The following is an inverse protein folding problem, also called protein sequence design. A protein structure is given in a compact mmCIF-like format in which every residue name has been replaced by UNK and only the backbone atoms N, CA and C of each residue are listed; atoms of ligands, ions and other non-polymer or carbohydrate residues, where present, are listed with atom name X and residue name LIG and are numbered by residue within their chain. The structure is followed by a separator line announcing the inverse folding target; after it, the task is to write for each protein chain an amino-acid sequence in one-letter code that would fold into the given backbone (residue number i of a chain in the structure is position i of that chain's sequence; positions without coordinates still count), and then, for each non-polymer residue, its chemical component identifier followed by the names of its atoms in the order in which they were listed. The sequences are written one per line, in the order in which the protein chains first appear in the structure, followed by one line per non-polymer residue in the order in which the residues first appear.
data_IF_765376017544
#
_entry.id   IF_765376017544
#
_cell.length_a   1.000
_cell.length_b   1.000
_cell.length_c   1.000
_cell.angle_alpha   90.00
_cell.angle_beta   90.00
_cell.angle_gamma   90.00
#
_symmetry.space_group_name_H-M   'P 1'
#
loop_
_entity.id
_entity.type
_entity.pdbx_description
1 polymer ?
#
# COMPACT_ATOMS: atom_id res chain seq x y z
N UNK A 1 25.32 50.54 5.64
CA UNK A 1 26.21 49.46 5.19
C UNK A 1 25.81 48.40 5.66
N UNK A 2 25.21 47.05 4.96
CA UNK A 2 25.07 45.81 5.98
C UNK A 2 25.90 44.96 4.46
N UNK A 3 27.42 44.30 5.87
CA UNK A 3 28.00 43.67 4.96
C UNK A 3 27.40 41.91 4.56
N UNK A 4 27.45 41.83 3.48
CA UNK A 4 27.21 40.65 2.79
C UNK A 4 28.36 39.26 3.36
N UNK A 5 27.98 38.54 4.38
CA UNK A 5 28.74 37.53 4.19
C UNK A 5 28.96 36.52 3.33
N UNK A 6 30.19 35.95 2.72
CA UNK A 6 29.79 35.33 1.95
C UNK A 6 29.36 33.84 2.17
N UNK A 7 28.32 33.33 1.21
CA UNK A 7 28.26 31.73 1.59
C UNK A 7 29.36 31.08 0.75
N UNK A 8 30.35 30.54 1.82
CA UNK A 8 31.53 29.66 1.15
C UNK A 8 31.12 28.44 0.72
N UNK A 9 30.96 28.54 -0.67
CA UNK A 9 31.26 27.53 -1.90
C UNK A 9 31.62 26.49 -0.98
N UNK A 10 30.82 25.71 -1.00
CA UNK A 10 31.48 24.19 -0.63
C UNK A 10 31.68 23.35 -2.17
N UNK A 11 33.04 22.85 -1.49
CA UNK A 11 33.79 22.43 -2.81
C UNK A 11 32.98 21.50 -3.91
N UNK A 12 32.79 21.20 -5.28
CA UNK A 12 32.38 20.45 -5.70
C UNK A 12 32.94 18.81 -5.58
N UNK A 13 34.15 18.67 -5.03
CA UNK A 13 35.22 17.40 -4.89
C UNK A 13 34.58 16.46 -3.73
N UNK A 14 33.75 17.15 -2.71
CA UNK A 14 33.34 16.89 -1.33
C UNK A 14 32.31 15.78 -2.15
N UNK A 15 31.17 16.29 -2.37
CA UNK A 15 29.90 15.56 -3.08
C UNK A 15 30.56 14.58 -4.22
N UNK A 16 31.42 14.60 -5.07
CA UNK A 16 31.55 13.43 -5.92
C UNK A 16 32.87 12.23 -5.20
N UNK A 17 33.60 12.59 -4.12
CA UNK A 17 34.32 11.82 -3.39
C UNK A 17 33.04 11.11 -2.70
N UNK A 18 32.16 12.01 -2.05
CA UNK A 18 31.08 11.14 -0.86
C UNK A 18 30.26 9.70 -1.92
N UNK A 19 29.73 10.40 -3.34
CA UNK A 19 29.37 9.67 -4.23
C UNK A 19 30.00 8.11 -4.55
N UNK A 20 31.20 8.68 -5.19
CA UNK A 20 32.01 7.28 -5.12
C UNK A 20 32.38 7.13 -3.87
N UNK A 21 32.65 7.15 -2.69
CA UNK A 21 32.58 6.01 -1.68
C UNK A 21 31.32 5.40 -1.58
N UNK A 22 29.99 6.27 -1.26
CA UNK A 22 28.87 5.32 -1.56
C UNK A 22 28.70 4.15 -2.28
N UNK A 23 29.10 4.36 -3.68
CA UNK A 23 29.46 3.17 -4.96
C UNK A 23 30.41 2.05 -4.83
N UNK A 24 31.36 2.62 -4.08
CA UNK A 24 32.79 1.18 -3.72
C UNK A 24 32.09 1.00 -2.82
N UNK A 25 31.24 1.45 -1.20
CA UNK A 25 30.45 0.43 -0.26
C UNK A 25 29.15 -0.34 -0.45
N UNK A 26 28.79 0.14 -1.67
CA UNK A 26 27.36 -0.65 -1.75
C UNK A 26 27.81 -1.66 -2.84
N UNK A 27 28.83 -1.73 -3.30
CA UNK A 27 29.32 -2.70 -4.59
C UNK A 27 30.26 -3.63 -3.51
N UNK A 28 30.61 -3.00 -2.54
CA UNK A 28 31.22 -4.66 -1.72
C UNK A 28 30.09 -4.94 -0.97
N UNK A 29 29.51 -4.56 -0.03
CA UNK A 29 28.08 -4.87 0.63
C UNK A 29 27.45 -5.71 -0.19
N UNK A 30 26.95 -5.64 -1.83
CA UNK A 30 26.06 -6.22 -2.21
C UNK A 30 26.68 -7.60 -3.22
N UNK A 31 28.47 -7.41 -2.87
CA UNK A 31 29.77 -8.69 -3.50
C UNK A 31 29.32 -9.64 -2.31
N UNK A 32 29.26 -9.18 -0.90
CA UNK A 32 29.40 -10.03 0.30
C UNK A 32 27.91 -10.64 0.62
N UNK A 33 27.00 -10.26 0.21
CA UNK A 33 25.73 -10.76 0.28
C UNK A 33 25.39 -12.11 -0.87
N UNK A 34 25.74 -13.42 -0.07
CA UNK A 34 24.93 -14.21 -0.57
C UNK A 34 23.81 -14.29 -1.10
N UNK A 35 23.19 -15.23 -1.93
CA UNK A 35 21.99 -15.33 -2.67
C UNK A 35 21.49 -16.40 -1.29
N UNK A 36 22.06 -17.00 -0.80
CA UNK A 36 21.60 -18.09 0.08
C UNK A 36 21.10 -17.85 1.53
N UNK A 37 22.15 -16.41 2.02
CA UNK A 37 21.62 -15.41 2.95
C UNK A 37 20.38 -15.06 2.82
N UNK A 38 20.26 -14.31 1.38
CA UNK A 38 18.89 -13.74 1.43
C UNK A 38 17.50 -14.55 1.02
N UNK A 39 17.97 -15.93 0.46
CA UNK A 39 16.87 -16.71 0.28
C UNK A 39 16.48 -17.43 1.98
N UNK A 40 17.36 -17.34 2.79
CA UNK A 40 16.85 -17.95 4.04
C UNK A 40 16.06 -16.63 4.95
N UNK A 41 16.58 -15.73 4.66
CA UNK A 41 16.30 -14.62 5.37
C UNK A 41 14.99 -14.41 5.86
N UNK A 42 14.82 -14.12 7.21
CA UNK A 42 13.27 -14.50 7.79
C UNK A 42 12.37 -13.50 7.12
N UNK A 43 12.40 -12.49 6.67
CA UNK A 43 11.63 -11.49 5.78
C UNK A 43 11.54 -12.52 4.04
N UNK A 44 12.06 -12.55 3.97
CA UNK A 44 12.31 -13.37 2.18
C UNK A 44 11.14 -14.57 2.68
N UNK A 45 11.95 -15.27 3.54
CA UNK A 45 11.11 -16.35 3.87
C UNK A 45 9.59 -16.23 4.09
N UNK A 46 9.26 -15.21 5.02
CA UNK A 46 7.53 -14.85 5.55
C UNK A 46 6.91 -14.66 4.72
N UNK A 47 7.73 -13.46 3.50
CA UNK A 47 7.24 -12.51 2.75
C UNK A 47 6.85 -14.15 1.20
N UNK A 48 7.47 -15.26 1.39
CA UNK A 48 7.73 -16.13 -0.39
C UNK A 48 6.36 -16.91 0.93
N UNK A 49 6.01 -17.29 2.10
CA UNK A 49 4.98 -17.63 2.49
C UNK A 49 3.73 -17.09 2.67
N UNK A 50 3.58 -15.72 2.81
CA UNK A 50 2.42 -15.35 2.47
C UNK A 50 1.92 -14.98 1.53
N UNK A 51 2.90 -15.16 0.32
CA UNK A 51 2.37 -14.82 -0.84
C UNK A 51 1.86 -16.23 -1.15
N UNK A 52 2.25 -17.22 -1.13
CA UNK A 52 1.77 -18.68 -1.58
C UNK A 52 0.75 -18.70 -0.52
N UNK A 53 0.22 -18.34 0.52
CA UNK A 53 -0.91 -18.54 1.21
C UNK A 53 -2.34 -17.91 0.67
N UNK A 54 -1.26 -16.62 -0.21
CA UNK A 54 -2.65 -15.42 -1.04
C UNK A 54 -3.11 -16.25 -1.92
N UNK A 55 -2.23 -17.01 -2.82
CA UNK A 55 -2.53 -17.74 -3.92
C UNK A 55 -2.97 -18.91 -4.06
N UNK A 56 -2.86 -19.98 -2.88
CA UNK A 56 -3.56 -20.99 -2.55
C UNK A 56 -5.10 -20.79 -2.80
N UNK A 57 -5.32 -19.55 -1.87
CA UNK A 57 -6.90 -19.01 -1.61
C UNK A 57 -7.51 -18.32 -3.10
N UNK A 58 -6.83 -18.09 -3.96
CA UNK A 58 -7.16 -17.52 -5.44
C UNK A 58 -7.34 -18.88 -6.15
N UNK A 59 -6.32 -19.56 -6.63
CA UNK A 59 -6.22 -20.38 -7.39
C UNK A 59 -5.78 -21.48 -6.43
N UNK A 60 -5.92 -22.89 -6.16
CA UNK A 60 -5.32 -23.94 -5.67
C UNK A 60 -4.65 -25.28 -6.66
N UNK A 61 -4.79 -24.62 -8.00
CA UNK A 61 -4.04 -25.75 -8.97
C UNK A 61 -2.82 -24.82 -9.47
N UNK A 62 -2.66 -23.62 -9.04
CA UNK A 62 -1.48 -23.04 -9.13
C UNK A 62 -0.31 -23.41 -8.06
N UNK A 63 -0.88 -23.67 -6.91
CA UNK A 63 0.00 -23.86 -5.74
C UNK A 63 0.87 -25.28 -5.84
N UNK A 64 0.65 -25.92 -6.90
CA UNK A 64 1.73 -27.34 -6.87
C UNK A 64 2.71 -27.14 -7.93
N UNK A 65 2.77 -26.67 -8.57
CA UNK A 65 3.87 -26.28 -9.64
C UNK A 65 5.16 -25.07 -9.27
N UNK A 66 4.94 -24.38 -7.77
CA UNK A 66 5.33 -22.91 -7.29
C UNK A 66 6.87 -23.21 -6.92
N UNK A 67 7.85 -24.26 -6.64
CA UNK A 67 8.64 -24.37 -6.51
C UNK A 67 10.12 -23.59 -7.27
N UNK A 68 9.08 -23.92 -8.69
CA UNK A 68 10.40 -23.63 -9.37
C UNK A 68 9.62 -22.36 -9.65
N UNK A 69 8.38 -21.28 -10.24
CA UNK A 69 8.43 -20.40 -10.60
C UNK A 69 8.30 -19.39 -9.72
N UNK A 70 8.37 -19.36 -8.24
CA UNK A 70 9.20 -18.17 -7.49
C UNK A 70 10.61 -17.61 -7.63
N UNK A 71 11.71 -18.88 -8.19
CA UNK A 71 13.09 -18.42 -8.72
C UNK A 71 13.10 -17.66 -10.15
N UNK A 72 11.90 -17.56 -10.88
CA UNK A 72 11.17 -16.42 -11.75
C UNK A 72 10.86 -15.54 -11.43
N UNK A 73 11.31 -14.30 -12.03
CA UNK A 73 11.42 -12.71 -12.11
C UNK A 73 10.02 -12.82 -11.76
N UNK A 74 9.78 -11.85 -10.58
CA UNK A 74 8.83 -11.65 -10.00
C UNK A 74 8.32 -10.80 -10.85
N UNK A 75 7.35 -10.32 -11.99
CA UNK A 75 6.59 -8.97 -12.77
C UNK A 75 5.69 -8.36 -11.82
N UNK A 76 6.13 -7.27 -10.89
CA UNK A 76 5.45 -6.41 -10.55
C UNK A 76 4.20 -6.03 -11.52
N UNK A 77 3.15 -6.35 -11.12
CA UNK A 77 2.36 -5.88 -11.99
C UNK A 77 1.59 -4.00 -10.90
N UNK A 78 1.50 -3.08 -11.98
CA UNK A 78 0.72 -1.80 -10.83
C UNK A 78 -0.69 -2.59 -10.70
N UNK A 79 -0.90 -2.60 -9.60
CA UNK A 79 -2.25 -2.65 -9.12
C UNK A 79 -3.15 -1.47 -9.35
N UNK A 80 -4.17 -0.95 -9.55
CA UNK A 80 -4.48 0.24 -10.10
C UNK A 80 -5.70 0.27 -8.89
N UNK A 81 -5.42 1.22 -8.29
CA UNK A 81 -5.90 1.81 -6.66
C UNK A 81 -7.15 2.17 -7.05
N UNK A 82 -8.84 1.98 -7.41
CA UNK A 82 -9.69 2.11 -7.24
C UNK A 82 -10.40 3.53 -6.01
N UNK A 83 -10.56 4.77 -6.80
CA UNK A 83 -10.84 5.93 -6.09
C UNK A 83 -12.29 6.19 -5.95
N UNK A 84 -12.60 5.34 -6.59
CA UNK A 84 -14.39 5.77 -6.98
C UNK A 84 -15.16 5.18 -5.90
N UNK A 85 -16.10 6.14 -5.14
CA UNK A 85 -16.75 5.59 -4.49
C UNK A 85 -17.97 4.50 -4.79
N UNK A 86 -18.26 3.16 -4.05
CA UNK A 86 -19.41 2.74 -4.57
C UNK A 86 -20.77 2.94 -4.59
N UNK A 87 -20.65 3.98 -3.67
CA UNK A 87 -21.90 4.39 -3.43
C UNK A 87 -22.14 5.55 -4.40
N UNK A 88 -21.35 6.69 -4.65
CA UNK A 88 -21.67 7.83 -5.61
C UNK A 88 -21.10 7.50 -7.05
N UNK A 89 -20.74 6.87 -7.02
CA UNK A 89 -19.77 6.13 -8.45
C UNK A 89 -19.09 7.50 -8.87
N UNK A 90 -18.55 8.82 -8.06
CA UNK A 90 -17.27 9.17 -8.09
C UNK A 90 -16.19 9.21 -7.16
N UNK A 91 -15.58 9.61 -7.88
CA UNK A 91 -14.08 9.73 -7.07
C UNK A 91 -14.37 10.44 -5.56
N UNK A 92 -13.46 9.57 -4.78
CA UNK A 92 -13.80 9.88 -3.26
C UNK A 92 -13.14 11.41 -2.82
N UNK A 93 -13.86 12.14 -2.08
CA UNK A 93 -13.25 13.20 -1.88
C UNK A 93 -12.64 13.00 -0.52
N UNK A 94 -13.50 12.79 0.84
CA UNK A 94 -12.72 12.34 1.57
C UNK A 94 -13.04 10.68 2.23
N UNK A 95 -12.14 9.32 1.58
CA UNK A 95 -11.98 8.07 1.44
C UNK A 95 -12.10 7.59 3.17
N UNK A 96 -13.31 7.19 3.36
CA UNK A 96 -13.59 6.41 4.95
C UNK A 96 -13.27 4.88 4.62
N UNK A 97 -12.30 4.29 5.16
CA UNK A 97 -11.90 2.60 5.37
C UNK A 97 -12.88 2.26 6.59
N UNK A 98 -13.71 1.07 6.00
CA UNK A 98 -14.34 0.50 7.02
C UNK A 98 -13.11 -0.70 7.77
N UNK A 99 -13.13 -0.81 9.08
CA UNK A 99 -12.09 -1.49 9.34
C UNK A 99 -12.37 -3.07 9.58
N UNK A 100 -13.55 -3.60 9.35
CA UNK A 100 -13.65 -4.66 9.04
C UNK A 100 -13.71 -5.50 7.92
N UNK A 101 -14.11 -4.64 6.96
CA UNK A 101 -13.90 -5.45 5.47
C UNK A 101 -13.05 -4.73 4.63
N UNK A 102 -12.06 -3.64 4.91
CA UNK A 102 -11.38 -2.84 4.18
C UNK A 102 -11.86 -2.08 2.86
N UNK A 103 -12.98 -2.40 3.08
CA UNK A 103 -13.67 -1.67 1.44
C UNK A 103 -13.80 0.28 2.02
N UNK A 104 -13.81 1.11 1.04
CA UNK A 104 -13.61 2.28 1.10
C UNK A 104 -14.93 3.32 0.65
N UNK A 105 -14.74 3.98 1.70
CA UNK A 105 -16.91 4.85 0.40
C UNK A 105 -16.00 6.28 0.53
N UNK A 106 -16.55 7.45 0.03
CA UNK A 106 -17.27 9.21 0.65
C UNK A 106 -17.83 9.24 1.85
N UNK A 107 -17.21 9.55 2.82
CA UNK A 107 -17.53 10.05 4.07
C UNK A 107 -18.93 10.53 4.15
N UNK A 108 -19.51 11.49 2.80
CA UNK A 108 -20.75 11.99 3.19
C UNK A 108 -21.68 11.12 2.66
N UNK A 109 -21.22 10.22 1.86
CA UNK A 109 -22.33 9.26 1.08
C UNK A 109 -22.59 8.25 2.41
N UNK A 110 -21.27 7.82 3.16
CA UNK A 110 -21.50 6.83 3.98
C UNK A 110 -22.31 6.84 5.22
N UNK A 111 -22.02 8.00 5.59
CA UNK A 111 -22.34 8.83 6.74
C UNK A 111 -23.84 8.97 6.73
N UNK A 112 -24.66 9.80 5.60
CA UNK A 112 -25.61 9.89 5.19
C UNK A 112 -26.32 9.15 5.25
N UNK A 113 -25.83 7.76 4.34
CA UNK A 113 -26.69 6.15 4.37
C UNK A 113 -26.76 5.38 5.79
N UNK A 114 -25.95 5.64 6.34
CA UNK A 114 -25.65 5.28 7.95
C UNK A 114 -27.12 6.04 8.54
N UNK A 115 -27.06 7.24 8.74
CA UNK A 115 -28.07 7.85 9.53
C UNK A 115 -29.76 7.59 8.82
N UNK A 116 -30.16 7.39 7.38
CA UNK A 116 -31.06 6.94 6.52
C UNK A 116 -31.45 5.41 7.04
N UNK A 117 -30.36 3.98 7.33
CA UNK A 117 -30.51 3.10 7.93
C UNK A 117 -31.30 3.42 9.03
N UNK A 118 -30.59 3.68 9.98
CA UNK A 118 -30.86 3.94 11.60
C UNK A 118 -32.07 4.48 11.76
N UNK A 119 -32.69 5.90 11.01
CA UNK A 119 -33.96 6.64 11.35
C UNK A 119 -35.10 4.97 10.92
N UNK A 120 -35.14 3.92 10.18
CA UNK A 120 -35.44 2.98 9.80
C UNK A 120 -35.65 1.72 10.39
N UNK A 121 -34.41 2.01 11.36
CA UNK A 121 -34.48 0.81 12.44
C UNK A 121 -33.66 -0.15 11.88
N UNK A 122 -33.02 -0.04 10.75
CA UNK A 122 -32.63 -1.25 9.99
C UNK A 122 -30.53 -0.96 10.12
N UNK A 123 -30.28 -2.23 9.81
CA UNK A 123 -28.76 -2.25 9.97
C UNK A 123 -28.38 -1.73 9.01
N UNK A 124 -27.53 -1.11 8.57
CA UNK A 124 -26.53 -0.90 7.07
C UNK A 124 -25.72 -2.34 6.45
N UNK A 125 -26.12 -3.05 5.64
CA UNK A 125 -24.92 -3.93 4.70
C UNK A 125 -23.84 -2.91 4.24
N UNK A 126 -22.71 -3.67 3.97
CA UNK A 126 -21.51 -2.74 3.17
C UNK A 126 -22.15 -2.70 1.96
N UNK A 127 -22.42 -1.84 1.20
CA UNK A 127 -22.57 -0.87 0.17
C UNK A 127 -21.47 -1.58 -1.26
N UNK A 128 -20.35 -2.44 -0.88
CA UNK A 128 -19.43 -3.52 -2.00
C UNK A 128 -20.28 -4.82 -2.24
N UNK A 129 -20.46 -5.04 -3.79
CA UNK A 129 -21.22 -6.23 -3.86
C UNK A 129 -20.64 -7.23 -3.44
N UNK A 130 -21.11 -8.40 -2.62
CA UNK A 130 -20.43 -9.48 -2.65
C UNK A 130 -20.10 -9.44 -0.81
N UNK A 131 -20.06 -8.33 -0.52
CA UNK A 131 -19.09 -8.44 1.10
C UNK A 131 -19.70 -8.81 1.94
N UNK A 132 -19.40 -9.68 2.90
CA UNK A 132 -20.20 -10.15 4.18
C UNK A 132 -21.07 -9.38 5.28
N UNK A 133 -19.46 -8.20 5.21
CA UNK A 133 -19.99 -7.09 6.56
C UNK A 133 -22.01 -6.67 6.19
N UNK A 134 -22.13 -6.95 7.62
CA UNK A 134 -24.00 -7.03 7.14
C UNK A 134 -24.00 -5.87 8.22
N UNK A 135 -23.10 -5.18 9.05
CA UNK A 135 -23.45 -4.04 10.09
C UNK A 135 -22.71 -3.37 10.17
N UNK A 136 -22.62 -2.33 9.06
CA UNK A 136 -21.66 -0.79 9.17
C UNK A 136 -21.91 0.01 10.11
N UNK A 137 -21.45 0.54 10.99
CA UNK A 137 -21.68 1.46 12.00
C UNK A 137 -20.32 2.31 11.75
N UNK A 138 -20.98 3.65 12.03
CA UNK A 138 -19.69 4.79 12.28
C UNK A 138 -18.55 4.88 12.78
N UNK A 139 -18.49 3.66 13.84
CA UNK A 139 -17.69 3.77 14.67
C UNK A 139 -16.52 2.35 14.13
N UNK A 140 -16.89 2.08 12.87
CA UNK A 140 -16.15 0.97 12.10
C UNK A 140 -15.55 1.58 11.30
N UNK A 141 -15.66 3.00 10.69
CA UNK A 141 -15.15 3.72 9.88
C UNK A 141 -13.78 4.70 10.47
N UNK A 142 -12.78 4.79 9.74
CA UNK A 142 -11.68 5.43 10.00
C UNK A 142 -11.51 6.34 8.48
N UNK A 143 -10.83 7.98 8.73
CA UNK A 143 -10.44 8.31 7.20
C UNK A 143 -9.35 7.83 7.00
N UNK A 144 -9.19 7.44 5.83
CA UNK A 144 -7.82 7.17 5.24
C UNK A 144 -6.94 8.35 4.25
N UNK A 145 -5.91 8.91 4.87
CA UNK A 145 -5.19 9.68 4.55
C UNK A 145 -4.50 9.43 4.03
N UNK A 146 -3.83 8.34 3.70
CA UNK A 146 -3.00 7.25 2.13
C UNK A 146 -3.77 7.58 1.20
N UNK A 147 -5.13 7.02 1.34
CA UNK A 147 -5.72 7.12 0.02
C UNK A 147 -5.78 8.47 -0.35
N UNK A 148 -6.61 9.63 0.64
CA UNK A 148 -6.90 10.82 0.31
C UNK A 148 -5.60 11.57 -0.23
N UNK A 149 -4.15 10.94 0.18
CA UNK A 149 -3.02 11.79 -0.33
C UNK A 149 -2.57 11.29 -1.96
N UNK A 150 -3.32 9.91 -1.91
CA UNK A 150 -2.97 9.36 -3.07
C UNK A 150 -3.90 10.03 -4.52
N UNK A 151 -5.08 9.93 -3.89
CA UNK A 151 -6.18 10.71 -4.78
C UNK A 151 -5.61 12.33 -5.01
N UNK A 152 -5.06 13.02 -4.28
CA UNK A 152 -4.48 14.76 -4.39
C UNK A 152 -3.49 14.22 -4.79
N UNK A 153 -2.47 13.41 -5.37
CA UNK A 153 -1.07 13.22 -5.81
C UNK A 153 -1.49 13.24 -7.36
N UNK A 154 -2.41 12.70 -7.96
CA UNK A 154 -2.40 11.74 -9.13
C UNK A 154 -2.23 13.07 -10.39
#
# INVERSE_FOLDING_TARGET
MWQKQQVRNQEPEAMFRLKSLVKEKFTETHGRLSEGELQNHVKLVSFKESVRNTLKTMNPEAAENMEEELDEDIAVTQSEVNFTCPLTQVEMVNPMKNKKCNHHYDRDAIMGMISARQSQKKKLRCPVVGCGNMDVKQGDLILDQIMKRQIQKR
#
